data_IF_993717082447
#
_entry.id   IF_993717082447
#
_cell.length_a   1.000
_cell.length_b   1.000
_cell.length_c   1.000
_cell.angle_alpha   90.00
_cell.angle_beta   90.00
_cell.angle_gamma   90.00
#
_symmetry.space_group_name_H-M   'P 1'
#
loop_
_entity.id
_entity.type
_entity.pdbx_description
1 polymer ?
#
# COMPACT_ATOMS: atom_id res chain seq x y z
N UNK A 1 -0.98 7.30 -18.24
CA UNK A 1 -0.41 7.05 -17.07
C UNK A 1 -1.46 6.90 -15.76
N UNK A 2 -1.81 5.52 -15.49
CA UNK A 2 -3.08 5.35 -14.24
C UNK A 2 -2.36 5.76 -13.25
N UNK A 3 -3.42 5.72 -11.99
CA UNK A 3 -3.29 6.32 -10.72
C UNK A 3 -4.08 5.42 -9.73
N UNK A 4 -3.88 4.38 -9.17
CA UNK A 4 -4.44 4.10 -7.99
C UNK A 4 -4.57 3.72 -6.82
N UNK A 5 -5.33 4.49 -5.87
CA UNK A 5 -4.73 4.27 -4.54
C UNK A 5 -6.03 3.55 -3.26
N UNK A 6 -6.17 2.79 -2.47
CA UNK A 6 -6.75 2.08 -1.49
C UNK A 6 -6.02 2.50 -0.04
N UNK A 7 -6.98 2.81 0.45
CA UNK A 7 -6.76 2.63 2.06
C UNK A 7 -7.27 1.88 2.89
N UNK A 8 -6.72 1.35 4.00
CA UNK A 8 -7.20 -0.36 4.34
C UNK A 8 -7.03 -0.14 6.03
N UNK A 9 -8.00 -0.04 6.80
CA UNK A 9 -8.43 0.70 7.99
C UNK A 9 -8.80 -0.69 8.97
N UNK A 10 -8.81 -2.22 8.67
CA UNK A 10 -8.77 -3.02 9.51
C UNK A 10 -7.88 -3.23 10.52
N UNK A 11 -7.83 -4.18 11.37
CA UNK A 11 -7.48 -3.91 12.96
C UNK A 11 -6.39 -5.09 12.53
N UNK A 12 -6.72 -5.72 11.42
CA UNK A 12 -5.33 -7.23 11.60
C UNK A 12 -4.25 -6.81 10.11
N UNK A 13 -2.86 -6.73 10.32
CA UNK A 13 -1.94 -6.05 8.89
C UNK A 13 -2.59 -6.89 7.30
N UNK A 14 -2.31 -8.04 7.90
CA UNK A 14 -2.32 -9.63 7.29
C UNK A 14 -3.45 -8.98 6.14
N UNK A 15 -4.98 -9.34 6.99
CA UNK A 15 -6.24 -8.88 6.63
C UNK A 15 -5.85 -7.55 5.87
N UNK A 16 -5.54 -6.47 6.28
CA UNK A 16 -5.59 -5.09 5.77
C UNK A 16 -4.64 -5.21 4.17
N UNK A 17 -3.20 -6.06 4.32
CA UNK A 17 -2.12 -5.85 3.23
C UNK A 17 -3.11 -6.93 2.16
N UNK A 18 -4.00 -7.92 2.56
CA UNK A 18 -4.63 -8.35 1.75
C UNK A 18 -5.64 -8.05 0.69
N UNK A 19 -6.36 -6.94 1.40
CA UNK A 19 -7.47 -6.47 0.84
C UNK A 19 -7.24 -5.14 -0.39
N UNK A 20 -6.19 -4.58 0.55
CA UNK A 20 -5.15 -3.40 -0.02
C UNK A 20 -5.00 -4.07 -1.94
N UNK A 21 -4.15 -5.15 -1.53
CA UNK A 21 -3.72 -5.71 -2.43
C UNK A 21 -4.34 -6.06 -3.72
N UNK A 22 -5.94 -6.67 -3.26
CA UNK A 22 -6.95 -7.09 -4.15
C UNK A 22 -7.91 -5.47 -4.92
N UNK A 23 -7.87 -4.87 -3.91
CA UNK A 23 -8.44 -3.59 -4.32
C UNK A 23 -7.18 -2.90 -5.49
N UNK A 24 -6.48 -2.91 -5.48
CA UNK A 24 -5.40 -2.42 -6.43
C UNK A 24 -5.80 -3.27 -7.84
N UNK A 25 -5.28 -4.60 -7.51
CA UNK A 25 -5.51 -5.66 -8.98
C UNK A 25 -6.91 -5.14 -9.48
N UNK A 26 -7.62 -5.02 -8.92
CA UNK A 26 -9.37 -4.79 -9.93
C UNK A 26 -9.47 -3.29 -9.79
N UNK A 27 -8.51 -2.58 -10.19
CA UNK A 27 -8.58 -1.42 -10.30
C UNK A 27 -7.42 -1.04 -11.20
N UNK A 28 -6.66 -2.08 -11.06
CA UNK A 28 -5.28 -1.59 -12.29
C UNK A 28 -5.75 -2.20 -13.73
N UNK A 29 -5.18 -1.48 -14.98
CA UNK A 29 -4.97 -1.81 -16.07
C UNK A 29 -4.23 -2.44 -16.51
N UNK A 30 -2.78 -2.15 -15.95
CA UNK A 30 -1.58 -2.72 -16.50
C UNK A 30 -0.88 -2.90 -14.93
N UNK A 31 0.36 -3.61 -15.03
CA UNK A 31 0.99 -3.74 -13.90
C UNK A 31 1.79 -2.42 -13.71
N UNK A 32 1.76 -1.76 -12.44
CA UNK A 32 2.19 -0.80 -12.13
C UNK A 32 3.77 -0.46 -12.22
N UNK A 33 4.14 0.51 -12.89
CA UNK A 33 5.93 0.44 -11.95
C UNK A 33 6.64 1.45 -11.07
N UNK A 34 5.35 1.89 -10.10
CA UNK A 34 6.06 2.28 -8.94
C UNK A 34 4.68 2.30 -7.89
N UNK A 35 4.98 1.70 -6.91
CA UNK A 35 4.41 1.83 -5.78
C UNK A 35 4.50 2.23 -4.61
N UNK A 36 3.45 3.10 -4.03
CA UNK A 36 4.06 3.76 -2.92
C UNK A 36 2.90 3.39 -2.10
N UNK A 37 3.78 2.73 -0.66
CA UNK A 37 3.36 2.26 0.34
C UNK A 37 3.64 2.84 1.91
N UNK A 38 2.75 3.11 2.84
CA UNK A 38 2.94 3.50 3.74
C UNK A 38 1.65 2.75 4.93
N UNK A 39 2.70 2.31 6.01
CA UNK A 39 1.82 1.69 7.45
C UNK A 39 2.15 2.43 8.66
N UNK A 40 0.82 2.28 9.30
CA UNK A 40 0.73 3.27 10.69
C UNK A 40 2.01 2.69 11.07
N UNK A 41 2.39 3.39 12.29
CA UNK A 41 3.47 3.52 13.14
C UNK A 41 3.50 1.74 13.71
N UNK A 42 2.38 1.69 14.41
CA UNK A 42 1.86 0.29 15.05
C UNK A 42 2.18 -1.14 14.14
N UNK A 43 2.16 -1.20 12.60
CA UNK A 43 2.17 -1.73 12.13
C UNK A 43 3.75 -2.14 10.91
N UNK A 44 4.63 -1.04 11.82
CA UNK A 44 5.92 -1.25 11.17
C UNK A 44 6.57 -2.15 10.84
N UNK A 45 6.17 -3.39 12.29
CA UNK A 45 6.67 -4.78 12.07
C UNK A 45 6.35 -5.21 10.94
N UNK A 46 5.14 -4.99 10.19
CA UNK A 46 4.95 -5.41 9.13
C UNK A 46 5.44 -5.20 7.73
N UNK A 47 6.09 -3.88 7.76
CA UNK A 47 6.84 -3.43 6.53
C UNK A 47 7.78 -5.17 5.54
N UNK A 48 8.23 -5.81 6.30
CA UNK A 48 9.20 -6.93 5.45
C UNK A 48 7.84 -7.59 4.80
N UNK A 49 6.87 -7.87 5.38
CA UNK A 49 5.64 -8.55 4.59
C UNK A 49 4.92 -8.12 3.70
N UNK A 50 4.92 -6.96 4.09
CA UNK A 50 4.47 -6.26 2.32
C UNK A 50 5.19 -5.94 1.47
N UNK A 51 6.59 -5.76 1.48
CA UNK A 51 7.51 -5.81 0.72
C UNK A 51 7.86 -7.11 -0.05
N UNK A 52 7.37 -8.05 0.81
CA UNK A 52 7.81 -9.16 0.00
C UNK A 52 6.39 -10.02 -0.73
N UNK A 53 4.73 -9.09 -0.18
CA UNK A 53 3.89 -9.29 -1.08
C UNK A 53 3.65 -8.65 -2.12
N UNK A 54 3.85 -7.63 -2.31
CA UNK A 54 4.04 -6.59 -3.54
C UNK A 54 4.86 -6.90 -4.26
N UNK A 55 6.20 -7.54 -3.89
CA UNK A 55 7.28 -8.26 -5.01
C UNK A 55 6.84 -9.22 -5.77
N UNK A 56 5.47 -10.37 -4.79
CA UNK A 56 5.27 -11.16 -5.52
C UNK A 56 4.19 -11.07 -6.38
N UNK A 57 3.32 -9.86 -6.18
CA UNK A 57 2.16 -9.05 -7.27
C UNK A 57 2.93 -8.57 -8.48
N UNK A 58 3.45 -7.51 -8.22
CA UNK A 58 4.28 -7.04 -9.22
C UNK A 58 5.97 -6.85 -9.00
N UNK A 59 6.68 -8.03 -9.73
CA UNK A 59 8.30 -7.84 -9.41
C UNK A 59 8.89 -6.85 -10.18
N UNK A 60 8.14 -6.40 -11.04
CA UNK A 60 9.21 -5.26 -11.97
C UNK A 60 8.95 -3.71 -11.30
N UNK A 61 7.62 -3.57 -10.41
CA UNK A 61 7.07 -2.42 -9.38
C UNK A 61 8.88 -2.09 -8.77
N UNK A 62 8.97 -0.47 -8.63
CA UNK A 62 9.62 0.09 -7.69
C UNK A 62 9.00 0.20 -6.52
N UNK A 63 9.24 -0.43 -5.55
CA UNK A 63 8.12 -0.07 -4.23
C UNK A 63 9.09 0.86 -3.27
N UNK A 64 8.59 2.08 -3.14
CA UNK A 64 9.08 2.87 -2.23
C UNK A 64 8.44 3.40 -0.94
N UNK A 65 8.54 3.74 0.15
CA UNK A 65 7.46 3.56 1.35
C UNK A 65 8.30 3.92 3.05
N UNK A 66 7.45 3.98 3.57
CA UNK A 66 8.02 4.36 5.03
C UNK A 66 7.13 3.32 5.92
N UNK A 67 7.36 3.38 7.10
CA UNK A 67 6.62 3.34 8.03
C UNK A 67 6.18 4.81 8.56
N UNK A 68 4.77 5.51 8.17
CA UNK A 68 4.25 6.58 8.22
C UNK A 68 4.60 7.31 9.91
N UNK A 69 5.38 7.19 10.74
CA UNK A 69 5.80 8.25 11.91
C UNK A 69 5.26 9.72 11.61
N UNK A 70 5.16 10.22 10.62
CA UNK A 70 4.24 11.39 10.42
C UNK A 70 3.41 11.68 8.87
N UNK A 71 2.17 10.91 9.45
CA UNK A 71 1.06 10.96 8.62
C UNK A 71 0.15 12.55 8.75
N UNK A 72 0.57 13.37 8.18
CA UNK A 72 -0.84 14.46 8.39
C UNK A 72 -1.47 14.79 7.63
N UNK A 73 -2.79 13.82 7.84
CA UNK A 73 -3.99 14.08 6.75
C UNK A 73 -5.59 13.21 7.14
N UNK A 74 -5.23 12.54 8.75
CA UNK A 74 -6.49 11.64 9.44
C UNK A 74 -6.73 10.90 8.48
N UNK A 75 -5.96 9.97 7.88
CA UNK A 75 -6.37 9.16 6.85
C UNK A 75 -7.01 9.78 5.55
N UNK A 76 -7.47 10.94 5.17
CA UNK A 76 -7.88 11.68 4.41
C UNK A 76 -7.26 12.18 3.19
N UNK A 77 -7.24 11.26 2.10
CA UNK A 77 -6.67 12.02 0.98
C UNK A 77 -7.13 13.42 0.76
N UNK A 78 -6.59 14.78 0.66
CA UNK A 78 -6.74 15.45 -0.05
C UNK A 78 -6.11 15.96 -1.06
N UNK A 79 -7.07 15.84 -2.50
CA UNK A 79 -6.45 16.49 -3.77
C UNK A 79 -6.80 17.68 -3.66
N UNK A 80 -5.74 18.65 -4.12
CA UNK A 80 -6.21 20.29 -4.63
C UNK A 80 -5.38 20.65 -5.71
#
# INVERSE_FOLDING_TARGET
MQWVSTLQTADDFSDALADGIAALAARLVDAPDLILAFVAPADRAGLPALGRALRGHWPQARVVGCSGGGVLADGREIEG
#
